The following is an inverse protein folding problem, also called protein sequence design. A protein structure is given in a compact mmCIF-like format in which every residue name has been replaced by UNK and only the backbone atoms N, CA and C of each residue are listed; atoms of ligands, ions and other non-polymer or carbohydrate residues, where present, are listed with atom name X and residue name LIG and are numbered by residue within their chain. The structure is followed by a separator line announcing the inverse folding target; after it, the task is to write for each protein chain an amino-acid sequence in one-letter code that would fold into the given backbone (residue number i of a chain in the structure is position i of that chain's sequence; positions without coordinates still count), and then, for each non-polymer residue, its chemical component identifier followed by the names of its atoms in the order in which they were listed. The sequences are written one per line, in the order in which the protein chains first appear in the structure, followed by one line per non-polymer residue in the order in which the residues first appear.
data_IF_236425679110
#
_entry.id   IF_236425679110
#
_cell.length_a   1.000
_cell.length_b   1.000
_cell.length_c   1.000
_cell.angle_alpha   90.00
_cell.angle_beta   90.00
_cell.angle_gamma   90.00
#
_symmetry.space_group_name_H-M   'P 1'
#
loop_
_entity.id
_entity.type
_entity.pdbx_description
1 polymer ?
#
# COMPACT_ATOMS: atom_id res chain seq x y z
N UNK A 1 47.48 -53.14 -17.16
CA UNK A 1 46.36 -51.71 -17.70
C UNK A 1 46.19 -51.15 -16.30
N UNK A 2 45.84 -49.93 -16.38
CA UNK A 2 45.24 -49.24 -14.73
C UNK A 2 43.63 -49.80 -14.87
N UNK A 3 43.28 -49.27 -13.47
CA UNK A 3 41.61 -49.75 -12.99
C UNK A 3 40.89 -48.56 -13.57
N UNK A 4 39.95 -49.07 -14.65
CA UNK A 4 38.88 -48.06 -15.42
C UNK A 4 38.43 -47.29 -14.25
N UNK A 5 38.24 -45.91 -14.20
CA UNK A 5 37.66 -44.58 -13.03
C UNK A 5 35.92 -45.54 -12.58
N UNK A 6 35.47 -45.45 -11.52
CA UNK A 6 34.22 -45.67 -11.00
C UNK A 6 33.29 -44.75 -11.69
N UNK A 7 32.79 -44.45 -12.31
CA UNK A 7 31.68 -43.19 -12.96
C UNK A 7 30.79 -43.53 -11.61
N UNK A 8 30.84 -42.32 -11.03
CA UNK A 8 30.18 -41.66 -9.98
C UNK A 8 28.23 -41.50 -9.90
N UNK A 9 27.90 -42.67 -10.01
CA UNK A 9 26.08 -42.20 -10.56
C UNK A 9 25.85 -40.94 -10.20
N UNK A 10 24.71 -40.62 -11.07
CA UNK A 10 23.97 -38.71 -11.20
C UNK A 10 23.14 -39.28 -9.99
N UNK A 11 23.54 -38.80 -8.35
CA UNK A 11 22.90 -38.86 -7.35
C UNK A 11 21.28 -37.78 -8.19
N UNK A 12 20.39 -38.92 -7.15
CA UNK A 12 18.74 -38.52 -7.62
C UNK A 12 18.40 -37.25 -7.22
N UNK A 13 18.04 -36.57 -7.59
CA UNK A 13 17.51 -34.75 -7.46
C UNK A 13 16.54 -35.34 -6.05
N UNK A 14 17.40 -34.50 -4.54
CA UNK A 14 16.68 -34.68 -3.70
C UNK A 14 15.67 -33.76 -4.05
N UNK A 15 13.75 -34.03 -3.23
CA UNK A 15 12.65 -33.48 -3.15
C UNK A 15 12.61 -32.27 -2.20
N UNK A 16 12.26 -31.68 -2.15
CA UNK A 16 12.11 -30.42 -1.57
C UNK A 16 11.45 -31.26 0.39
N UNK A 17 11.95 -30.82 1.26
CA UNK A 17 11.33 -31.85 2.26
C UNK A 17 10.58 -30.63 3.25
N UNK A 18 9.69 -30.85 4.18
CA UNK A 18 8.60 -30.00 4.96
C UNK A 18 9.64 -28.87 5.09
N UNK A 19 10.54 -29.12 5.93
CA UNK A 19 11.71 -28.18 6.37
C UNK A 19 12.86 -27.28 5.51
N UNK A 20 12.44 -27.93 4.67
CA UNK A 20 13.10 -26.78 3.29
C UNK A 20 12.28 -25.60 2.67
N UNK A 21 11.10 -26.01 2.86
CA UNK A 21 9.46 -25.27 2.62
C UNK A 21 9.92 -24.38 3.61
N UNK A 22 9.78 -24.33 5.28
CA UNK A 22 9.85 -23.93 6.06
C UNK A 22 11.00 -22.89 5.99
N UNK A 23 12.22 -23.30 5.64
CA UNK A 23 13.23 -22.45 5.59
C UNK A 23 13.11 -21.62 4.52
N UNK A 24 12.97 -21.87 3.05
CA UNK A 24 12.09 -21.12 1.77
C UNK A 24 11.28 -20.07 2.41
N UNK A 25 9.93 -20.53 3.10
CA UNK A 25 8.96 -19.30 3.39
C UNK A 25 9.68 -18.49 3.97
N UNK A 26 10.71 -18.90 5.27
CA UNK A 26 10.84 -17.42 5.95
C UNK A 26 12.01 -16.72 5.43
N UNK A 27 12.63 -17.12 4.22
CA UNK A 27 13.82 -16.35 3.58
C UNK A 27 12.86 -15.62 2.66
N UNK A 28 11.80 -16.33 2.06
CA UNK A 28 11.77 -14.95 1.03
C UNK A 28 10.35 -14.20 1.74
N UNK A 29 9.84 -14.49 2.83
CA UNK A 29 9.32 -13.78 3.51
C UNK A 29 10.71 -12.31 3.71
N UNK A 30 11.89 -12.53 4.51
CA UNK A 30 12.81 -11.97 5.35
C UNK A 30 13.30 -11.06 3.91
N UNK A 31 13.60 -11.44 2.38
CA UNK A 31 14.27 -11.67 1.57
C UNK A 31 13.20 -10.20 0.34
N UNK A 32 11.97 -10.24 0.83
CA UNK A 32 10.99 -9.59 -0.36
C UNK A 32 11.32 -9.72 -1.61
N UNK A 33 11.67 -11.05 -2.54
CA UNK A 33 12.23 -11.12 -3.96
C UNK A 33 11.24 -10.35 -4.85
N UNK A 34 10.13 -10.84 -4.79
CA UNK A 34 8.50 -10.40 -5.39
C UNK A 34 8.23 -8.54 -5.06
N UNK A 35 9.21 -7.84 -4.32
CA UNK A 35 9.08 -6.64 -4.10
C UNK A 35 9.98 -5.70 -5.37
N UNK A 36 10.53 -6.02 -5.56
CA UNK A 36 11.58 -5.83 -6.90
C UNK A 36 10.80 -5.65 -7.91
N UNK A 37 10.80 -4.34 -9.13
CA UNK A 37 10.54 -4.68 -10.42
C UNK A 37 11.28 -3.96 -11.54
N UNK A 38 11.41 -4.25 -12.50
CA UNK A 38 12.23 -3.34 -13.78
C UNK A 38 13.41 -5.03 -13.50
N UNK A 39 13.40 -5.92 -14.72
CA UNK A 39 14.65 -6.64 -14.84
C UNK A 39 15.23 -7.53 -13.73
N UNK A 40 15.34 -6.88 -12.46
CA UNK A 40 16.44 -7.73 -11.42
C UNK A 40 15.58 -8.53 -10.37
N UNK A 41 14.22 -8.78 -10.93
CA UNK A 41 13.90 -9.51 -10.15
C UNK A 41 14.64 -10.83 -9.79
N UNK A 42 15.09 -11.50 -10.98
CA UNK A 42 15.56 -12.96 -10.87
C UNK A 42 16.88 -12.50 -9.98
N UNK A 43 17.63 -11.75 -10.16
CA UNK A 43 18.77 -11.37 -8.98
C UNK A 43 18.41 -11.81 -7.49
N UNK A 44 17.45 -11.41 -7.14
CA UNK A 44 16.56 -11.58 -5.88
C UNK A 44 16.45 -12.71 -5.50
N UNK A 45 15.63 -13.69 -6.20
CA UNK A 45 15.58 -14.38 -6.41
C UNK A 45 16.90 -15.74 -6.03
N UNK A 46 17.85 -15.61 -7.06
CA UNK A 46 18.97 -15.85 -6.67
C UNK A 46 19.41 -15.78 -5.36
N UNK A 47 19.40 -15.06 -5.16
CA UNK A 47 20.34 -14.37 -3.66
C UNK A 47 19.13 -15.47 -2.51
N UNK A 48 18.52 -15.12 -2.74
CA UNK A 48 17.20 -16.20 -1.85
C UNK A 48 18.19 -17.52 -1.57
N UNK A 49 18.14 -17.97 -2.96
CA UNK A 49 18.99 -19.50 -3.56
C UNK A 49 20.60 -19.34 -2.84
N UNK A 50 20.96 -19.01 -2.83
CA UNK A 50 22.94 -18.66 -2.45
C UNK A 50 22.57 -18.82 -0.49
N UNK A 51 21.33 -17.82 -0.38
CA UNK A 51 21.28 -17.72 1.55
C UNK A 51 20.89 -18.94 1.71
N UNK A 52 19.89 -19.72 1.16
CA UNK A 52 19.24 -20.90 1.35
C UNK A 52 20.40 -22.17 1.37
N UNK A 53 21.21 -21.97 0.43
CA UNK A 53 22.51 -23.34 -0.21
C UNK A 53 23.66 -23.04 1.19
N UNK A 54 23.44 -21.53 1.65
CA UNK A 54 24.67 -21.42 2.81
C UNK A 54 23.96 -21.80 4.28
N UNK A 55 22.87 -22.61 4.21
CA UNK A 55 22.08 -23.31 5.27
C UNK A 55 22.23 -24.08 5.59
N UNK A 56 23.50 -24.46 6.71
CA UNK A 56 23.50 -26.22 6.56
C UNK A 56 22.16 -27.15 7.52
N UNK A 57 21.09 -26.30 7.58
CA UNK A 57 19.46 -26.72 7.86
C UNK A 57 18.87 -27.41 6.38
N UNK A 58 19.42 -26.82 5.45
CA UNK A 58 18.91 -26.88 4.04
C UNK A 58 19.46 -27.84 3.27
N UNK A 59 18.57 -29.30 2.95
CA UNK A 59 18.85 -30.50 2.57
C UNK A 59 19.47 -30.26 1.07
N UNK A 60 19.25 -29.27 0.27
CA UNK A 60 19.87 -29.34 -1.39
C UNK A 60 21.16 -28.97 -1.22
N UNK A 61 22.00 -29.51 -2.20
CA UNK A 61 23.28 -29.68 -2.53
C UNK A 61 23.45 -28.27 -3.64
N UNK A 62 21.91 -27.99 -4.33
CA UNK A 62 21.97 -27.18 -5.22
C UNK A 62 21.09 -26.32 -5.43
N UNK A 63 20.45 -24.90 -5.85
CA UNK A 63 19.23 -24.43 -5.67
C UNK A 63 19.72 -23.64 -6.96
N UNK A 64 18.62 -23.26 -7.76
CA UNK A 64 18.75 -21.60 -8.52
C UNK A 64 17.43 -21.20 -8.01
N UNK A 65 17.71 -19.77 -8.46
CA UNK A 65 16.68 -18.68 -8.21
C UNK A 65 14.83 -18.89 -8.37
N UNK A 66 15.03 -19.76 -9.83
CA UNK A 66 13.77 -19.78 -10.43
C UNK A 66 13.30 -21.19 -10.24
N UNK A 67 13.79 -22.37 -9.19
CA UNK A 67 13.58 -23.08 -8.53
C UNK A 67 13.03 -22.68 -7.53
N UNK A 68 13.28 -21.84 -6.08
CA UNK A 68 12.87 -21.36 -5.55
C UNK A 68 11.68 -20.56 -5.25
N UNK A 69 11.51 -19.57 -6.84
CA UNK A 69 10.38 -19.04 -7.05
C UNK A 69 9.14 -19.77 -7.75
N UNK A 70 9.21 -21.09 -8.23
CA UNK A 70 8.59 -22.32 -8.53
C UNK A 70 8.11 -22.92 -7.59
N UNK A 71 9.22 -23.02 -6.42
CA UNK A 71 8.51 -23.71 -5.38
C UNK A 71 7.50 -22.75 -4.59
N UNK A 72 7.95 -21.85 -4.36
CA UNK A 72 6.98 -20.78 -3.51
C UNK A 72 5.92 -20.62 -4.31
N UNK A 73 5.71 -20.54 -5.04
CA UNK A 73 4.42 -20.36 -5.79
C UNK A 73 3.45 -21.69 -5.29
N UNK A 74 4.08 -22.48 -5.46
CA UNK A 74 3.11 -24.14 -6.02
C UNK A 74 2.78 -24.06 -3.97
N UNK A 75 4.01 -23.89 -3.17
CA UNK A 75 3.35 -23.42 -1.98
C UNK A 75 2.13 -22.67 -1.39
N UNK A 76 2.17 -21.76 -2.15
CA UNK A 76 1.30 -20.58 -1.92
C UNK A 76 -0.20 -20.82 -2.79
N UNK A 77 0.13 -21.77 -3.97
CA UNK A 77 -1.46 -21.97 -4.79
C UNK A 77 -2.01 -23.17 -3.48
N UNK A 78 -0.72 -23.81 -3.31
CA UNK A 78 -1.57 -25.17 -2.13
C UNK A 78 -2.04 -24.10 -1.09
N UNK A 79 -1.64 -23.40 -0.37
CA UNK A 79 -2.04 -22.24 0.69
C UNK A 79 -3.60 -22.07 0.45
N UNK A 80 -3.79 -21.17 -0.89
CA UNK A 80 -4.98 -21.01 -1.13
C UNK A 80 -6.15 -21.36 -1.27
N UNK A 81 -5.60 -23.09 -1.90
CA UNK A 81 -6.66 -24.09 -2.04
C UNK A 81 -7.52 -24.54 -0.99
N UNK A 82 -6.56 -24.55 -0.02
CA UNK A 82 -6.84 -25.27 1.34
C UNK A 82 -7.84 -23.81 2.30
N UNK A 83 -7.42 -22.58 2.19
CA UNK A 83 -8.07 -21.93 2.59
C UNK A 83 -9.28 -21.23 1.88
N UNK A 84 -9.77 -21.71 0.81
CA UNK A 84 -11.15 -21.96 -0.10
C UNK A 84 -11.88 -22.74 0.61
N UNK A 85 -11.41 -24.05 1.29
CA UNK A 85 -11.83 -25.21 1.42
C UNK A 85 -12.04 -25.10 2.95
N UNK A 86 -11.29 -24.49 3.91
CA UNK A 86 -11.61 -24.07 5.05
C UNK A 86 -13.05 -22.89 5.28
N UNK A 87 -13.10 -22.02 4.47
CA UNK A 87 -13.61 -21.26 4.52
C UNK A 87 -15.56 -21.62 4.12
N UNK A 88 -15.30 -22.36 3.57
CA UNK A 88 -16.29 -23.47 2.95
C UNK A 88 -17.30 -24.55 4.30
N UNK A 89 -15.93 -24.15 5.62
CA UNK A 89 -16.24 -25.33 6.22
C UNK A 89 -16.50 -25.06 7.74
N UNK A 90 -17.07 -23.83 7.67
CA UNK A 90 -16.45 -22.62 8.92
C UNK A 90 -17.23 -22.87 10.14
N UNK A 91 -16.50 -23.52 11.24
CA UNK A 91 -17.24 -23.98 12.70
C UNK A 91 -15.93 -24.11 13.39
N UNK A 92 -14.88 -24.84 13.10
CA UNK A 92 -13.64 -24.76 14.07
C UNK A 92 -12.29 -24.43 13.95
N UNK A 93 -11.62 -24.32 15.06
CA UNK A 93 -10.59 -23.35 15.27
C UNK A 93 -9.64 -24.43 14.68
N UNK A 94 -9.37 -24.15 13.54
CA UNK A 94 -7.91 -24.69 12.79
C UNK A 94 -6.78 -24.63 13.16
N UNK A 95 -5.85 -24.96 14.11
CA UNK A 95 -4.22 -25.12 14.56
C UNK A 95 -3.39 -24.88 13.18
N UNK A 96 -2.76 -24.16 12.51
CA UNK A 96 -2.16 -24.26 11.23
C UNK A 96 -0.91 -24.83 11.76
N UNK A 97 -0.58 -25.54 10.66
CA UNK A 97 1.00 -25.81 10.77
C UNK A 97 2.07 -24.69 10.26
N UNK A 98 3.33 -24.48 11.03
CA UNK A 98 4.10 -23.38 10.97
C UNK A 98 3.95 -23.10 9.29
N UNK A 99 4.23 -24.10 8.68
CA UNK A 99 4.72 -23.39 6.79
C UNK A 99 3.04 -23.12 6.33
N UNK A 100 2.23 -23.57 6.87
CA UNK A 100 0.60 -22.84 6.66
C UNK A 100 0.84 -21.78 6.81
N UNK A 101 1.35 -21.43 7.83
CA UNK A 101 0.85 -20.33 8.56
C UNK A 101 2.43 -19.25 7.48
N UNK A 102 3.00 -19.64 7.58
CA UNK A 102 4.46 -18.72 6.83
C UNK A 102 3.40 -18.85 5.31
N UNK A 103 3.27 -19.82 4.78
CA UNK A 103 2.64 -19.66 3.48
C UNK A 103 1.40 -18.29 3.70
N UNK A 104 0.58 -18.18 3.78
CA UNK A 104 -0.52 -17.36 4.49
C UNK A 104 -0.03 -16.03 4.91
N UNK A 105 1.01 -15.94 6.04
CA UNK A 105 1.67 -14.60 5.61
C UNK A 105 2.00 -13.96 5.07
N UNK A 106 2.52 -14.95 3.67
CA UNK A 106 3.34 -14.55 2.90
C UNK A 106 2.55 -14.30 1.78
N UNK A 107 0.82 -14.85 1.29
CA UNK A 107 -0.38 -14.41 0.81
C UNK A 107 -0.36 -12.72 0.97
N UNK A 108 -0.38 -12.69 2.08
CA UNK A 108 -0.82 -11.56 2.63
C UNK A 108 0.34 -10.03 2.69
N UNK A 109 1.34 -10.31 2.90
CA UNK A 109 2.64 -9.50 2.34
C UNK A 109 2.72 -9.37 0.95
N UNK A 110 2.45 -10.48 0.08
CA UNK A 110 2.82 -9.79 -1.98
C UNK A 110 0.83 -9.14 -1.57
N UNK A 111 0.31 -9.41 -1.24
CA UNK A 111 -1.32 -8.67 -1.55
C UNK A 111 -1.03 -7.04 -0.95
N UNK A 112 -0.58 -7.09 -0.31
CA UNK A 112 -0.14 -5.55 0.60
C UNK A 112 0.81 -5.01 -1.18
N UNK A 113 1.90 -5.91 -0.64
CA UNK A 113 2.61 -5.05 -1.94
C UNK A 113 2.45 -4.91 -3.17
N UNK A 114 1.33 -5.40 -3.73
CA UNK A 114 0.96 -5.02 -5.41
C UNK A 114 -0.36 -4.27 -4.78
N UNK A 115 -0.81 -3.85 -3.37
CA UNK A 115 -1.64 -2.75 -3.17
C UNK A 115 -0.98 -1.67 -3.29
N UNK A 116 0.52 -1.45 -2.85
CA UNK A 116 1.17 0.13 -2.37
C UNK A 116 1.38 0.01 -3.79
N UNK A 117 2.20 -0.79 -4.74
CA UNK A 117 2.13 -0.69 -6.22
C UNK A 117 1.44 0.14 -7.04
N UNK A 118 0.21 -0.22 -6.78
CA UNK A 118 -1.21 0.49 -7.56
C UNK A 118 -1.37 1.77 -6.88
N UNK A 119 -1.19 1.86 -5.56
CA UNK A 119 -1.61 3.33 -5.04
C UNK A 119 -0.61 4.44 -5.46
N UNK A 120 0.92 3.84 -5.51
CA UNK A 120 2.25 4.29 -5.87
C UNK A 120 2.08 4.93 -7.62
N UNK A 121 1.41 3.95 -8.40
CA UNK A 121 1.55 4.25 -9.50
C UNK A 121 0.28 5.53 -10.05
N UNK A 122 -0.72 4.98 -9.22
CA UNK A 122 -2.28 5.77 -9.20
C UNK A 122 -1.69 7.54 -8.65
N UNK A 123 -1.09 7.55 -7.57
CA UNK A 123 0.01 8.96 -7.33
C UNK A 123 0.34 9.46 -8.32
N UNK A 124 1.88 8.54 -8.80
CA UNK A 124 2.43 9.15 -9.92
C UNK A 124 1.60 9.75 -11.06
N UNK A 125 0.80 8.56 -11.46
CA UNK A 125 -0.39 9.29 -12.92
C UNK A 125 -1.25 10.74 -12.25
N UNK A 126 -1.46 11.02 -10.86
CA UNK A 126 -2.53 12.17 -11.11
C UNK A 126 -0.95 13.68 -10.55
N UNK A 127 -0.16 13.34 -10.68
CA UNK A 127 1.40 13.93 -10.34
C UNK A 127 1.37 14.10 -11.67
N UNK A 128 1.28 13.45 -12.45
CA UNK A 128 1.67 13.66 -13.72
C UNK A 128 0.43 14.44 -14.97
N UNK A 129 -1.04 14.46 -14.26
CA UNK A 129 -2.18 14.94 -14.58
C UNK A 129 -1.86 16.24 -14.73
N UNK A 130 -1.76 16.74 -12.96
CA UNK A 130 -1.80 18.22 -12.60
C UNK A 130 -0.47 18.61 -13.11
N UNK A 131 0.89 17.80 -13.53
CA UNK A 131 2.03 18.44 -14.14
C UNK A 131 1.57 18.97 -15.88
N UNK A 132 0.98 18.28 -16.34
CA UNK A 132 0.10 18.53 -17.63
C UNK A 132 -1.12 19.39 -17.79
N UNK A 133 -1.93 19.66 -16.95
CA UNK A 133 -2.63 20.75 -17.09
C UNK A 133 -1.97 22.28 -16.62
N UNK A 134 -1.20 22.06 -15.48
CA UNK A 134 -0.01 23.29 -15.34
C UNK A 134 0.42 23.63 -16.60
N UNK A 135 1.02 22.36 -17.59
CA UNK A 135 1.66 22.92 -18.62
C UNK A 135 0.46 23.32 -19.46
N UNK A 136 0.05 23.39 -19.74
CA UNK A 136 -1.69 23.97 -20.34
C UNK A 136 -2.08 25.18 -20.24
N UNK A 137 -2.17 25.27 -18.75
CA UNK A 137 -2.39 26.29 -18.66
C UNK A 137 -1.68 27.56 -19.20
N UNK A 138 -0.53 27.33 -19.01
CA UNK A 138 0.89 27.93 -19.38
C UNK A 138 1.17 28.44 -21.20
N UNK A 139 0.74 27.29 -21.22
CA UNK A 139 0.34 27.61 -22.93
C UNK A 139 -0.72 28.20 -23.38
N UNK A 140 -1.98 28.42 -22.84
CA UNK A 140 -3.14 28.96 -22.79
C UNK A 140 -3.20 30.62 -23.04
N UNK A 141 -2.16 31.05 -21.93
CA UNK A 141 -1.87 32.08 -20.84
C UNK A 141 -0.74 32.75 -22.61
N UNK A 142 -0.25 32.02 -22.74
CA UNK A 142 0.96 32.46 -23.54
C UNK A 142 -0.06 33.01 -25.49
N UNK A 143 -0.83 31.97 -25.85
CA UNK A 143 -1.81 32.62 -26.83
C UNK A 143 -2.27 33.14 -26.72
N UNK A 144 -3.13 33.59 -25.67
CA UNK A 144 -4.11 34.88 -25.26
C UNK A 144 -3.34 36.38 -25.05
N UNK A 145 -2.34 36.04 -24.67
CA UNK A 145 -1.40 37.09 -25.19
C UNK A 145 -0.91 37.61 -26.78
N UNK A 146 -0.65 36.49 -27.36
CA UNK A 146 -0.37 36.67 -28.88
C UNK A 146 -1.79 36.95 -29.82
N UNK A 147 -2.47 36.14 -29.07
CA UNK A 147 -4.01 36.92 -29.80
C UNK A 147 -4.67 38.72 -29.51
N UNK A 148 -3.81 39.10 -28.38
CA UNK A 148 -4.21 40.65 -28.59
C UNK A 148 -3.56 41.43 -29.47
N UNK A 149 -4.66 42.11 -30.20
CA UNK A 149 -4.38 43.04 -31.23
C UNK A 149 -3.14 44.04 -30.51
N UNK A 150 -1.89 44.71 -31.45
CA UNK A 150 -1.19 45.44 -30.93
C UNK A 150 -2.16 46.93 -30.88
N UNK A 151 -2.35 47.32 -30.21
CA UNK A 151 -3.73 48.28 -29.87
C UNK A 151 -2.69 49.58 -30.63
N UNK A 152 -3.32 50.22 -31.40
CA UNK A 152 -3.02 51.59 -31.85
C UNK A 152 -2.70 52.64 -30.85
N UNK A 153 -1.53 53.14 -30.89
CA UNK A 153 -1.84 54.48 -29.94
C UNK A 153 -3.18 55.24 -29.24
N UNK A 154 -3.63 54.74 -28.50
CA UNK A 154 -4.71 55.30 -28.01
C UNK A 154 -4.76 55.41 -26.55
N UNK A 155 -4.05 56.33 -25.68
CA UNK A 155 -3.34 57.06 -24.74
C UNK A 155 -2.25 56.02 -23.86
N UNK A 156 -1.53 56.08 -23.84
CA UNK A 156 -0.78 54.97 -23.20
C UNK A 156 -0.79 55.26 -21.48
N UNK A 157 -0.84 54.36 -20.92
CA UNK A 157 -1.33 54.56 -18.85
C UNK A 157 -0.10 54.56 -18.46
N UNK A 158 0.20 55.38 -18.14
CA UNK A 158 1.47 56.14 -17.32
C UNK A 158 2.21 54.52 -16.43
N UNK A 159 3.21 54.67 -16.64
CA UNK A 159 3.70 53.42 -15.37
C UNK A 159 3.10 53.15 -14.17
N UNK A 160 3.04 54.27 -13.58
CA UNK A 160 2.55 54.63 -12.26
C UNK A 160 0.34 53.80 -11.76
N UNK A 161 0.07 54.26 -13.40
CA UNK A 161 -1.27 53.41 -13.14
C UNK A 161 -1.50 51.54 -13.25
N UNK A 162 -0.49 51.33 -13.93
CA UNK A 162 -0.25 49.86 -14.22
C UNK A 162 -0.15 49.47 -12.89
N UNK A 163 1.02 49.95 -12.29
CA UNK A 163 1.46 49.48 -10.91
C UNK A 163 0.19 49.56 -9.29
N UNK A 164 -0.22 50.44 -9.89
CA UNK A 164 -1.68 50.47 -9.00
C UNK A 164 -2.95 49.51 -9.15
N UNK A 165 -2.81 49.02 -10.67
CA UNK A 165 -3.51 47.93 -10.54
C UNK A 165 -3.23 46.85 -10.41
N UNK A 166 -1.90 46.44 -10.44
CA UNK A 166 -1.52 45.25 -10.15
C UNK A 166 -1.89 44.86 -8.45
N UNK A 167 -1.36 46.28 -7.75
CA UNK A 167 -1.16 46.35 -6.57
C UNK A 167 -3.05 45.85 -5.59
N UNK A 168 -3.78 46.30 -6.35
CA UNK A 168 -5.34 46.06 -5.88
C UNK A 168 -5.62 44.87 -6.82
N UNK A 169 -5.22 44.22 -7.40
CA UNK A 169 -5.58 42.80 -7.21
C UNK A 169 -4.72 41.41 -6.82
N UNK A 170 -3.23 42.12 -6.27
CA UNK A 170 -2.55 41.10 -5.42
C UNK A 170 -3.11 41.60 -3.89
N UNK A 171 -3.55 42.85 -3.53
CA UNK A 171 -4.64 42.83 -2.21
C UNK A 171 -5.68 41.87 -2.12
N UNK A 172 -6.88 41.96 -3.11
CA UNK A 172 -7.86 41.28 -3.32
C UNK A 172 -7.72 39.90 -3.45
N UNK A 173 -6.77 39.21 -4.20
CA UNK A 173 -6.28 37.85 -3.60
C UNK A 173 -5.67 37.41 -2.64
N UNK A 174 -4.94 38.46 -1.67
CA UNK A 174 -4.84 38.26 -0.36
C UNK A 174 -5.27 38.10 0.50
N UNK A 175 -6.99 39.20 0.07
CA UNK A 175 -7.60 39.15 1.17
C UNK A 175 -9.08 37.59 0.66
N UNK A 176 -8.95 37.17 -0.06
CA UNK A 176 -9.25 36.17 -0.37
C UNK A 176 -8.69 34.79 0.25
N UNK A 177 -7.60 34.94 -0.07
CA UNK A 177 -6.41 33.44 0.41
C UNK A 177 -7.09 33.37 2.42
N UNK A 178 -6.81 34.97 2.90
CA UNK A 178 -7.12 35.13 4.21
C UNK A 178 -8.43 34.92 4.58
N UNK A 179 -9.32 34.95 3.87
CA UNK A 179 -10.77 34.64 4.25
C UNK A 179 -10.87 33.38 3.83
N UNK A 180 -10.56 32.29 2.86
CA UNK A 180 -10.68 30.59 2.72
C UNK A 180 -10.01 30.56 4.02
N UNK A 181 -8.68 30.83 4.61
CA UNK A 181 -8.07 30.43 5.30
C UNK A 181 -9.32 30.46 7.17
N UNK A 182 -9.59 31.37 7.08
CA UNK A 182 -9.95 31.70 8.09
C UNK A 182 -11.57 30.61 8.04
N UNK A 183 -11.90 30.80 6.99
CA UNK A 183 -13.43 30.12 7.39
C UNK A 183 -13.01 28.03 7.53
N UNK A 184 -12.11 28.23 6.92
CA UNK A 184 -11.15 26.51 7.49
C UNK A 184 -10.98 26.42 8.50
N UNK A 185 -10.27 27.03 9.21
CA UNK A 185 -10.02 27.62 10.79
C UNK A 185 -11.53 27.48 11.41
N UNK A 186 -12.77 27.65 10.65
CA UNK A 186 -13.77 28.10 11.83
C UNK A 186 -14.66 26.64 11.93
N UNK A 187 -14.32 25.92 10.29
CA UNK A 187 -15.09 24.73 9.84
C UNK A 187 -14.61 24.08 10.79
N UNK A 188 -13.17 23.78 10.81
CA UNK A 188 -12.39 23.08 12.01
C UNK A 188 -12.50 22.96 13.54
N UNK A 189 -13.30 24.00 13.78
CA UNK A 189 -13.50 24.21 15.19
C UNK A 189 -14.73 23.85 15.25
N UNK A 190 -15.40 24.10 14.60
CA UNK A 190 -17.21 23.71 14.51
C UNK A 190 -16.84 22.59 14.63
N UNK A 191 -16.21 21.77 13.37
CA UNK A 191 -16.13 19.91 13.63
C UNK A 191 -15.68 19.40 14.86
N UNK A 192 -14.53 19.63 15.62
CA UNK A 192 -14.27 19.73 16.71
C UNK A 192 -15.40 19.74 18.24
N UNK A 193 -16.24 20.70 18.03
CA UNK A 193 -17.45 21.13 18.78
C UNK A 193 -18.53 19.74 18.63
N UNK A 194 -18.62 19.63 17.61
CA UNK A 194 -19.58 18.84 16.51
C UNK A 194 -19.27 17.58 17.43
N UNK A 195 -18.19 17.22 17.35
CA UNK A 195 -17.15 15.74 17.64
C UNK A 195 -17.41 15.30 19.08
N UNK A 196 -17.21 16.49 20.14
CA UNK A 196 -17.31 16.14 21.14
C UNK A 196 -18.87 16.47 22.14
N UNK A 197 -19.64 16.71 20.99
CA UNK A 197 -21.17 16.77 21.65
C UNK A 197 -21.57 15.79 21.28
N UNK A 198 -21.18 14.54 20.29
CA UNK A 198 -21.69 13.55 20.06
C UNK A 198 -21.31 12.62 20.81
N UNK A 199 -20.15 12.69 21.20
CA UNK A 199 -19.95 12.00 21.98
C UNK A 199 -20.58 11.97 23.51
N UNK A 200 -20.78 13.12 24.10
CA UNK A 200 -21.70 13.42 24.83
C UNK A 200 -22.95 12.74 25.03
N UNK A 201 -23.53 12.94 23.52
CA UNK A 201 -24.69 12.58 23.46
C UNK A 201 -24.68 10.74 23.76
N UNK A 202 -23.51 9.95 23.04
CA UNK A 202 -23.76 8.76 23.25
C UNK A 202 -23.12 8.36 24.17
N UNK A 203 -22.62 8.98 25.40
CA UNK A 203 -22.14 8.23 26.36
C UNK A 203 -23.45 8.36 27.20
N UNK A 204 -24.18 9.90 27.21
CA UNK A 204 -25.21 10.27 27.68
C UNK A 204 -26.78 9.01 27.70
N UNK A 205 -26.88 8.18 26.08
CA UNK A 205 -27.77 7.15 25.86
C UNK A 205 -26.87 5.93 27.03
N UNK A 206 -25.56 5.86 26.55
CA UNK A 206 -25.31 4.35 27.39
C UNK A 206 -25.57 4.71 28.50
N UNK A 207 -25.50 5.47 29.22
CA UNK A 207 -26.03 5.68 30.81
C UNK A 207 -27.19 5.38 31.02
N UNK A 208 -28.03 5.87 30.00
CA UNK A 208 -29.83 5.41 30.58
C UNK A 208 -29.83 4.12 29.98
N UNK A 209 -29.24 3.79 28.66
CA UNK A 209 -29.52 2.11 28.11
C UNK A 209 -28.91 1.18 29.76
N UNK A 210 -27.61 1.70 30.11
CA UNK A 210 -27.27 0.96 31.15
C UNK A 210 -28.16 0.83 32.63
N UNK A 211 -28.71 1.95 32.63
CA UNK A 211 -29.66 2.36 33.78
C UNK A 211 -31.05 1.56 33.90
N UNK A 212 -31.62 1.31 32.15
CA UNK A 212 -32.61 0.35 32.01
C UNK A 212 -32.26 -0.88 32.58
N UNK A 213 -31.29 -1.19 31.87
CA UNK A 213 -30.76 -2.62 31.94
C UNK A 213 -30.56 -3.20 33.62
N UNK A 214 -30.29 -2.21 34.13
CA UNK A 214 -29.88 -2.51 35.60
C UNK A 214 -31.38 -2.93 36.09
N UNK A 215 -32.38 -2.00 35.86
CA UNK A 215 -33.62 -1.74 36.22
C UNK A 215 -34.93 -3.37 35.96
N UNK A 216 -34.59 -3.31 34.52
CA UNK A 216 -34.71 -4.65 34.21
C UNK A 216 -34.55 -6.43 35.00
N UNK A 217 -32.97 -6.16 35.30
CA UNK A 217 -32.39 -7.19 36.02
C UNK A 217 -33.08 -6.95 37.51
N UNK A 218 -33.51 -5.79 38.11
CA UNK A 218 -33.92 -6.11 39.08
C UNK A 218 -35.32 -6.31 39.17
N UNK A 219 -36.34 -6.43 38.30
CA UNK A 219 -37.61 -6.56 38.33
C UNK A 219 -37.52 -8.06 37.85
N UNK A 220 -36.35 -8.52 37.16
CA UNK A 220 -36.47 -9.96 37.25
C UNK A 220 -35.78 -11.43 38.33
N UNK A 221 -35.03 -10.27 39.10
CA UNK A 221 -34.66 -10.66 40.03
C UNK A 221 -35.66 -10.94 41.58
N UNK A 222 -36.90 -10.14 40.96
CA UNK A 222 -38.21 -9.98 42.48
C UNK A 222 -39.25 -11.11 42.13
N UNK A 223 -38.95 -12.24 40.71
CA UNK A 223 -39.94 -13.06 40.57
C UNK A 223 -39.13 -14.32 40.95
#
# INVERSE_FOLDING_TARGET
MPPRPELAEPRKRKDFTENDDILLLKQVIADEPFRHGGGKVMDKWDKVAEVLLSSPAFSRETLAGKTVQNRTTLLLDAAKKKNSAEARLSGVEVTLSEKEALAEALLETMAECRHDRVLKKAAEAQMAEIAEAAGETVRKLAVERLKRPAAEDGESPTKGTKLVKIVGILAEYKEKELAAKKEQWEAERADRIALERERLVVERQRQIDNQRLIEVLAVLAKK
#
